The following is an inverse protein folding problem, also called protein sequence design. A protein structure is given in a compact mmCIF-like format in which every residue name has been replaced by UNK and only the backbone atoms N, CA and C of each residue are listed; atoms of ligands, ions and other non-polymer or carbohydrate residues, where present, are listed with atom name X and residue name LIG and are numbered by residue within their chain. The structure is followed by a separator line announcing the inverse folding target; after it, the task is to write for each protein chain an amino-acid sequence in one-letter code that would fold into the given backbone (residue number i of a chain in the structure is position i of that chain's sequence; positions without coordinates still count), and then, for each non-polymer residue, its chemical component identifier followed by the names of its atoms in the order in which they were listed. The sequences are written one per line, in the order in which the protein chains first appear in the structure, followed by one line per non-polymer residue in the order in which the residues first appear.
data_IF_497374771671
#
_entry.id   IF_497374771671
#
_cell.length_a   1.000
_cell.length_b   1.000
_cell.length_c   1.000
_cell.angle_alpha   90.00
_cell.angle_beta   90.00
_cell.angle_gamma   90.00
#
_symmetry.space_group_name_H-M   'P 1'
#
loop_
_entity.id
_entity.type
_entity.pdbx_description
1 polymer ?
#
# COMPACT_ATOMS: atom_id res chain seq x y z
N UNK A 1 -8.94 -5.04 37.63
CA UNK A 1 -9.37 -4.88 35.83
C UNK A 1 -11.16 -4.83 36.20
N UNK A 2 -11.45 -4.10 35.84
CA UNK A 2 -13.12 -4.34 36.03
C UNK A 2 -13.43 -4.82 34.39
N UNK A 3 -13.96 -5.73 34.13
CA UNK A 3 -14.59 -5.90 32.70
C UNK A 3 -15.68 -5.40 32.92
N UNK A 4 -15.47 -3.99 31.62
CA UNK A 4 -16.74 -2.99 31.68
C UNK A 4 -17.83 -4.21 30.74
N UNK A 5 -18.83 -3.69 31.77
CA UNK A 5 -20.10 -4.69 30.57
C UNK A 5 -20.26 -4.22 29.53
N UNK A 6 -20.62 -5.45 28.86
CA UNK A 6 -21.08 -5.48 26.67
C UNK A 6 -21.87 -4.50 26.73
N UNK A 7 -22.99 -4.02 27.59
CA UNK A 7 -23.80 -3.13 27.23
C UNK A 7 -24.13 -1.66 27.16
N UNK A 8 -22.31 -1.50 27.10
CA UNK A 8 -21.91 0.26 26.88
C UNK A 8 -21.46 0.49 25.89
N UNK A 9 -21.01 -0.02 24.92
CA UNK A 9 -20.55 0.04 23.73
C UNK A 9 -21.06 0.10 22.11
N UNK A 10 -21.54 0.89 21.63
CA UNK A 10 -22.20 0.95 20.44
C UNK A 10 -21.39 1.00 19.10
N UNK A 11 -21.68 0.23 17.83
CA UNK A 11 -21.31 0.49 17.11
C UNK A 11 -21.60 1.28 16.37
N UNK A 12 -20.41 2.17 16.12
CA UNK A 12 -20.54 4.00 15.23
C UNK A 12 -19.90 3.52 13.57
N UNK A 13 -19.52 2.48 13.26
CA UNK A 13 -18.74 2.03 12.03
C UNK A 13 -18.85 0.52 11.66
N UNK A 14 -19.34 0.19 10.47
CA UNK A 14 -18.63 -1.65 10.27
C UNK A 14 -18.26 -1.43 9.02
N UNK A 15 -17.39 -1.92 8.90
CA UNK A 15 -16.60 -2.36 7.49
C UNK A 15 -16.97 -3.44 6.81
N UNK A 16 -16.84 -3.98 5.65
CA UNK A 16 -17.14 -5.04 5.10
C UNK A 16 -15.87 -4.83 4.37
N UNK A 17 -15.60 -6.51 4.23
CA UNK A 17 -14.52 -7.11 3.21
C UNK A 17 -15.52 -7.65 1.83
N UNK A 18 -15.49 -6.32 1.23
CA UNK A 18 -16.09 -6.38 -0.49
C UNK A 18 -15.15 -6.92 -1.43
N UNK A 19 -15.57 -7.39 -2.46
CA UNK A 19 -15.03 -7.30 -3.86
C UNK A 19 -14.33 -6.06 -4.22
N UNK A 20 -15.11 -5.53 -4.43
CA UNK A 20 -14.90 -4.06 -5.02
C UNK A 20 -13.46 -3.53 -4.16
N UNK A 21 -13.41 -3.38 -2.62
CA UNK A 21 -12.67 -3.24 -1.78
C UNK A 21 -11.45 -3.92 -1.89
N UNK A 22 -11.63 -5.05 -1.80
CA UNK A 22 -10.18 -6.45 -2.55
C UNK A 22 -9.27 -5.78 -3.97
N UNK A 23 -10.34 -5.95 -4.70
CA UNK A 23 -9.82 -5.18 -6.12
C UNK A 23 -8.86 -3.53 -6.25
N UNK A 24 -9.46 -3.03 -5.47
CA UNK A 24 -8.86 -1.90 -4.89
C UNK A 24 -7.50 -2.11 -4.59
N UNK A 25 -7.43 -2.45 -3.30
CA UNK A 25 -5.91 -2.57 -2.72
C UNK A 25 -5.17 -3.37 -3.66
N UNK A 26 -5.40 -4.90 -4.34
CA UNK A 26 -4.55 -5.54 -5.52
C UNK A 26 -4.18 -4.37 -6.45
N UNK A 27 -4.96 -3.37 -6.94
CA UNK A 27 -4.48 -2.35 -7.87
C UNK A 27 -3.38 -1.51 -7.60
N UNK A 28 -3.95 -1.18 -6.31
CA UNK A 28 -3.16 0.00 -4.99
C UNK A 28 -1.94 -0.87 -4.81
N UNK A 29 -1.76 -2.26 -4.47
CA UNK A 29 -0.71 -2.78 -4.35
C UNK A 29 0.18 -3.13 -5.09
N UNK A 30 0.04 -3.18 -6.36
CA UNK A 30 0.75 -3.52 -7.67
C UNK A 30 0.91 -2.47 -8.46
N UNK A 31 0.67 -1.00 -8.07
CA UNK A 31 1.11 0.42 -8.43
C UNK A 31 1.81 0.76 -7.09
N UNK A 32 1.77 0.42 -6.33
CA UNK A 32 2.26 0.82 -4.86
C UNK A 32 3.78 0.26 -4.85
N UNK A 33 3.59 -1.44 -5.51
CA UNK A 33 4.71 -2.21 -5.31
C UNK A 33 6.42 -1.66 -6.46
N UNK A 34 5.66 -1.18 -7.88
CA UNK A 34 6.64 -0.65 -8.08
C UNK A 34 6.86 0.71 -8.01
N UNK A 35 5.86 1.69 -7.33
CA UNK A 35 6.31 2.74 -6.67
C UNK A 35 7.33 2.83 -5.53
N UNK A 36 7.58 1.35 -4.63
CA UNK A 36 8.34 1.40 -3.29
C UNK A 36 9.42 1.12 -4.29
N UNK A 37 9.48 0.30 -5.01
CA UNK A 37 10.52 -0.49 -5.68
C UNK A 37 11.61 0.18 -6.20
N UNK A 38 10.97 1.36 -6.91
CA UNK A 38 11.46 2.89 -7.38
C UNK A 38 12.14 3.40 -6.47
N UNK A 39 11.54 3.93 -5.44
CA UNK A 39 11.50 4.48 -3.95
C UNK A 39 13.42 3.85 -3.71
N UNK A 40 12.88 2.70 -3.27
CA UNK A 40 14.25 1.98 -2.80
C UNK A 40 15.47 1.85 -3.55
N UNK A 41 15.29 1.58 -5.02
CA UNK A 41 16.49 2.21 -5.82
C UNK A 41 17.15 3.10 -5.78
N UNK A 42 16.26 4.63 -5.67
CA UNK A 42 16.73 5.85 -4.93
C UNK A 42 17.15 5.94 -3.81
N UNK A 43 16.93 5.28 -2.97
CA UNK A 43 17.59 5.48 -1.38
C UNK A 43 19.24 4.63 -1.55
N UNK A 44 19.09 3.45 -2.03
CA UNK A 44 20.31 2.43 -2.84
C UNK A 44 21.18 3.16 -3.26
N UNK A 45 21.03 4.08 -5.01
CA UNK A 45 21.43 4.74 -5.40
C UNK A 45 22.12 6.28 -4.40
N UNK A 46 21.32 6.57 -3.62
CA UNK A 46 21.97 7.97 -2.93
C UNK A 46 22.96 7.36 -1.63
N UNK A 47 22.89 6.05 -1.32
CA UNK A 47 23.67 5.42 -0.31
C UNK A 47 25.20 5.18 -1.00
N UNK A 48 25.14 5.14 -2.21
CA UNK A 48 26.11 4.41 -3.03
C UNK A 48 26.94 5.89 -3.73
N UNK A 49 26.11 6.92 -3.24
CA UNK A 49 27.10 8.42 -3.93
C UNK A 49 26.41 8.61 -5.43
N UNK A 50 25.79 7.38 -6.18
CA UNK A 50 25.64 7.44 -7.33
C UNK A 50 23.99 7.71 -7.79
N UNK A 51 23.63 8.29 -9.13
CA UNK A 51 22.52 8.38 -9.64
C UNK A 51 21.84 6.91 -10.07
N UNK A 52 20.11 7.14 -10.05
CA UNK A 52 19.95 6.13 -10.24
C UNK A 52 19.61 5.84 -11.51
N UNK A 53 20.83 5.14 -12.67
CA UNK A 53 20.57 4.70 -13.96
C UNK A 53 18.95 4.40 -14.24
N UNK A 54 18.93 4.21 -15.94
CA UNK A 54 17.68 3.99 -16.26
C UNK A 54 17.67 2.33 -15.67
N UNK A 55 16.59 1.97 -15.75
CA UNK A 55 16.03 0.43 -15.52
C UNK A 55 16.55 -0.16 -16.76
N UNK A 56 17.66 -1.21 -16.51
CA UNK A 56 17.62 -1.73 -18.56
C UNK A 56 17.53 -3.62 -17.47
N UNK A 57 16.63 -4.38 -18.49
CA UNK A 57 16.34 -5.58 -18.45
C UNK A 57 16.45 -6.50 -19.85
N UNK A 58 17.44 -7.36 -19.69
CA UNK A 58 17.47 -8.29 -20.86
C UNK A 58 15.85 -9.53 -20.67
N UNK A 59 15.39 -9.08 -22.24
CA UNK A 59 14.18 -10.19 -22.56
C UNK A 59 14.81 -11.42 -21.70
N UNK A 60 14.55 -12.38 -20.90
CA UNK A 60 14.63 -13.62 -20.06
C UNK A 60 14.26 -14.74 -21.50
N UNK A 61 15.07 -15.51 -21.26
CA UNK A 61 15.22 -16.82 -21.91
C UNK A 61 14.09 -18.02 -20.89
N UNK A 62 13.33 -18.76 -21.65
CA UNK A 62 12.32 -19.31 -20.87
C UNK A 62 12.88 -20.13 -19.86
N UNK A 63 14.22 -20.77 -19.47
CA UNK A 63 14.66 -21.76 -18.33
C UNK A 63 15.13 -20.51 -17.39
N UNK A 64 15.62 -19.05 -17.46
CA UNK A 64 16.03 -18.22 -16.79
C UNK A 64 14.58 -17.53 -16.37
N UNK A 65 13.69 -17.85 -16.95
CA UNK A 65 12.32 -16.99 -16.00
C UNK A 65 12.07 -17.95 -15.49
N UNK A 66 11.96 -19.10 -15.02
CA UNK A 66 12.16 -20.14 -13.99
C UNK A 66 13.30 -20.22 -12.79
N UNK A 67 14.54 -19.52 -13.04
CA UNK A 67 15.09 -19.67 -12.22
C UNK A 67 14.72 -18.29 -11.03
N UNK A 68 14.53 -16.84 -12.32
CA UNK A 68 14.03 -15.85 -11.85
C UNK A 68 12.47 -15.58 -10.89
N UNK A 69 11.53 -16.54 -11.48
CA UNK A 69 10.29 -16.68 -10.81
C UNK A 69 10.58 -17.58 -9.19
N UNK A 70 11.63 -18.74 -9.36
CA UNK A 70 11.87 -19.45 -7.94
C UNK A 70 12.27 -18.44 -7.29
N UNK A 71 13.34 -17.87 -7.64
CA UNK A 71 14.13 -16.80 -6.42
C UNK A 71 13.07 -15.67 -6.34
N UNK A 72 12.70 -15.28 -6.95
CA UNK A 72 11.33 -13.86 -6.69
C UNK A 72 10.35 -14.48 -5.56
N UNK A 73 9.78 -15.75 -5.81
CA UNK A 73 8.86 -16.48 -5.03
C UNK A 73 9.53 -17.15 -3.63
N UNK A 74 11.06 -17.12 -3.42
CA UNK A 74 11.62 -17.69 -1.99
C UNK A 74 11.79 -15.98 -1.63
N UNK A 75 12.39 -14.90 -1.75
CA UNK A 75 12.08 -13.30 -1.48
C UNK A 75 10.76 -13.28 -0.96
N UNK A 76 9.59 -13.52 -1.92
CA UNK A 76 8.49 -13.09 -1.50
C UNK A 76 8.08 -13.60 -0.01
N UNK A 77 8.19 -15.02 -0.24
CA UNK A 77 7.99 -16.00 1.04
C UNK A 77 8.33 -15.43 2.47
N UNK A 78 10.20 -15.01 2.30
CA UNK A 78 10.97 -14.61 3.01
C UNK A 78 10.62 -13.10 4.20
N UNK A 79 9.55 -12.59 3.58
CA UNK A 79 9.03 -11.28 3.19
C UNK A 79 7.63 -11.48 4.53
N UNK A 80 7.00 -11.98 3.73
CA UNK A 80 5.38 -12.50 3.93
C UNK A 80 5.15 -13.43 5.68
N UNK A 81 6.08 -14.46 5.66
CA UNK A 81 6.15 -14.76 6.83
C UNK A 81 6.63 -14.05 7.97
N UNK A 82 7.82 -13.20 8.15
CA UNK A 82 7.95 -12.26 9.22
C UNK A 82 7.07 -11.62 9.31
N UNK A 83 6.32 -10.79 8.27
CA UNK A 83 5.07 -9.87 7.98
C UNK A 83 4.04 -10.36 8.97
N UNK A 84 3.33 -11.46 8.68
CA UNK A 84 2.09 -12.16 9.37
C UNK A 84 3.03 -12.56 10.74
N UNK A 85 4.29 -12.72 11.46
CA UNK A 85 4.74 -13.36 12.30
C UNK A 85 4.87 -11.41 13.47
N UNK A 86 5.30 -10.55 12.78
CA UNK A 86 5.21 -9.49 13.29
C UNK A 86 3.79 -8.69 14.07
N UNK A 87 2.79 -9.50 12.85
CA UNK A 87 1.35 -9.10 13.55
C UNK A 87 0.89 -10.19 14.37
N UNK A 88 1.50 -10.92 14.43
CA UNK A 88 1.04 -12.05 15.63
C UNK A 88 2.11 -11.87 17.01
N UNK A 89 3.18 -11.07 16.91
CA UNK A 89 3.78 -10.82 18.11
C UNK A 89 3.09 -9.78 18.73
N UNK A 90 2.30 -8.73 17.89
CA UNK A 90 2.28 -7.55 18.64
C UNK A 90 0.60 -7.73 19.24
N UNK A 91 -0.08 -8.56 18.23
CA UNK A 91 -1.29 -8.81 18.69
C UNK A 91 -1.03 -9.66 20.37
N UNK A 92 0.02 -10.91 20.98
CA UNK A 92 0.52 -11.44 21.44
C UNK A 92 1.08 -10.72 22.70
N UNK A 93 1.17 -9.74 22.02
CA UNK A 93 1.95 -8.28 23.31
C UNK A 93 0.51 -7.68 24.10
N UNK A 94 -0.51 -7.52 23.44
CA UNK A 94 -1.78 -7.04 23.78
C UNK A 94 -2.56 -8.26 24.56
N UNK A 95 -2.44 -9.49 25.02
CA UNK A 95 -2.80 -10.10 25.62
C UNK A 95 -3.84 -11.12 24.66
N UNK A 96 -3.93 -11.28 23.42
CA UNK A 96 -4.73 -12.09 22.31
C UNK A 96 -3.66 -13.44 22.27
N UNK A 97 -5.14 -14.66 22.06
CA UNK A 97 -3.83 -15.78 21.10
C UNK A 97 -3.49 -15.69 19.24
N UNK A 98 -2.50 -14.84 18.95
CA UNK A 98 -2.50 -14.91 17.39
C UNK A 98 -2.96 -16.38 16.62
N UNK A 99 -4.04 -16.66 15.77
CA UNK A 99 -3.98 -17.33 14.65
C UNK A 99 -3.22 -17.36 13.77
N UNK A 100 -2.29 -17.72 13.18
CA UNK A 100 -1.95 -17.66 11.46
C UNK A 100 -2.31 -19.00 10.82
N UNK A 101 -3.00 -18.26 9.29
CA UNK A 101 -3.86 -18.79 7.92
C UNK A 101 -3.01 -18.52 6.92
N UNK A 102 -3.22 -18.90 5.70
CA UNK A 102 -3.56 -18.78 4.57
C UNK A 102 -4.49 -18.57 3.93
N UNK A 103 -5.20 -17.64 3.39
CA UNK A 103 -6.42 -17.61 2.90
C UNK A 103 -6.31 -17.13 1.05
N UNK A 104 -7.47 -17.47 0.79
CA UNK A 104 -7.48 -17.09 -0.55
C UNK A 104 -8.82 -15.62 -0.51
N UNK A 105 -8.72 -14.41 -0.78
CA UNK A 105 -9.87 -13.90 -0.46
C UNK A 105 -10.27 -13.97 -1.70
N UNK A 106 -11.59 -14.35 -1.96
CA UNK A 106 -12.87 -13.90 -3.30
C UNK A 106 -12.06 -14.54 -4.46
N UNK A 107 -11.24 -15.61 -4.86
CA UNK A 107 -10.14 -16.28 -5.56
C UNK A 107 -9.51 -14.97 -5.95
N UNK A 108 -8.95 -14.09 -5.57
CA UNK A 108 -8.20 -13.79 -6.15
C UNK A 108 -7.00 -13.28 -5.91
N UNK A 109 -5.82 -13.42 -4.66
CA UNK A 109 -5.04 -13.46 -4.27
C UNK A 109 -4.55 -14.57 -2.93
N UNK A 110 -3.82 -15.25 -2.54
CA UNK A 110 -3.43 -15.90 -1.63
C UNK A 110 -3.06 -15.00 -0.36
N UNK A 111 -3.60 -14.40 0.25
CA UNK A 111 -2.71 -13.84 1.82
C UNK A 111 -2.97 -14.71 3.04
N UNK A 112 -1.56 -14.64 3.56
CA UNK A 112 -1.79 -15.25 5.28
C UNK A 112 -2.33 -13.90 6.01
N UNK A 113 -2.76 -14.51 6.84
CA UNK A 113 -3.33 -13.94 8.13
C UNK A 113 -3.41 -13.87 9.27
N UNK A 114 -2.61 -13.39 10.25
CA UNK A 114 -2.86 -13.29 11.80
C UNK A 114 -4.18 -12.70 12.51
N UNK A 115 -5.03 -13.22 12.99
CA UNK A 115 -6.01 -12.77 13.48
C UNK A 115 -6.31 -13.50 15.33
N UNK A 116 -7.59 -12.94 16.00
CA UNK A 116 -7.68 -13.13 17.11
C UNK A 116 -9.03 -13.70 17.18
N UNK A 117 -9.70 -14.49 17.95
CA UNK A 117 -10.97 -15.14 17.83
C UNK A 117 -11.42 -14.11 19.10
N UNK A 118 -12.48 -13.00 18.75
CA UNK A 118 -13.52 -12.77 19.92
C UNK A 118 -13.11 -12.02 20.86
N UNK A 119 -11.41 -11.01 20.51
CA UNK A 119 -10.68 -10.40 21.31
C UNK A 119 -10.79 -8.77 20.94
N UNK A 120 -11.19 -7.80 21.81
CA UNK A 120 -11.17 -6.40 21.31
C UNK A 120 -10.19 -5.48 21.40
N UNK A 121 -9.26 -4.79 20.36
CA UNK A 121 -8.48 -3.87 20.86
C UNK A 121 -8.70 -2.67 21.10
N UNK A 122 -7.83 -1.59 21.73
CA UNK A 122 -8.05 -0.68 21.39
C UNK A 122 -7.69 0.16 20.11
N UNK A 123 -7.97 1.26 19.93
CA UNK A 123 -7.49 1.85 18.78
C UNK A 123 -6.08 1.83 18.14
N UNK A 124 -5.11 2.59 19.84
CA UNK A 124 -3.95 2.80 19.33
C UNK A 124 -3.04 0.88 19.56
N UNK A 125 -3.55 0.30 20.05
CA UNK A 125 -3.18 -1.33 20.45
C UNK A 125 -3.01 -1.90 18.73
N UNK A 126 -4.22 -1.40 17.72
CA UNK A 126 -4.17 -2.35 16.30
C UNK A 126 -3.44 -1.28 15.78
N UNK A 127 -3.65 -0.04 15.76
CA UNK A 127 -2.41 0.79 15.32
C UNK A 127 -0.81 0.21 15.38
N UNK A 128 -0.44 -0.19 16.70
CA UNK A 128 0.67 -0.70 16.88
C UNK A 128 0.81 -2.45 15.82
N UNK A 129 0.15 -3.05 15.99
CA UNK A 129 -0.09 -4.50 15.29
C UNK A 129 -0.21 -4.26 13.72
N UNK A 130 -1.36 -3.31 13.04
CA UNK A 130 -1.14 -3.47 11.58
C UNK A 130 0.56 -2.55 11.53
N UNK A 131 1.25 -1.30 12.12
CA UNK A 131 1.97 -0.45 11.65
C UNK A 131 3.48 -1.42 11.89
N UNK A 132 3.49 -2.54 12.50
CA UNK A 132 4.30 -3.22 13.31
C UNK A 132 5.60 -4.21 11.83
N UNK A 133 4.60 -4.44 10.81
CA UNK A 133 5.53 -5.46 9.57
C UNK A 133 6.24 -3.83 8.68
N UNK A 134 5.70 -3.01 8.21
CA UNK A 134 5.80 -2.27 7.66
C UNK A 134 6.90 -1.67 7.95
N UNK A 135 6.89 -0.85 9.65
CA UNK A 135 8.00 -0.06 10.15
C UNK A 135 8.90 -0.85 10.16
N UNK A 136 9.10 -1.77 11.06
CA UNK A 136 9.82 -3.26 11.51
C UNK A 136 10.62 -4.00 9.82
N UNK A 137 9.90 -4.33 9.62
CA UNK A 137 10.63 -4.76 8.48
C UNK A 137 11.52 -3.78 7.37
N UNK A 138 10.68 -2.55 6.99
CA UNK A 138 11.56 -1.19 6.42
C UNK A 138 12.74 -0.83 7.06
N UNK A 139 12.56 -0.75 8.44
CA UNK A 139 13.48 -0.19 9.12
C UNK A 139 15.01 -0.77 8.99
N UNK A 140 14.81 -2.26 9.25
CA UNK A 140 15.51 -3.36 9.47
C UNK A 140 16.28 -3.04 7.81
N UNK A 141 15.44 -3.68 6.82
CA UNK A 141 16.14 -3.45 5.65
C UNK A 141 16.80 -2.18 5.00
N UNK A 142 16.24 -0.89 5.72
CA UNK A 142 16.99 0.24 5.28
C UNK A 142 18.55 0.34 6.05
N UNK A 143 18.58 -0.16 7.44
CA UNK A 143 19.68 -0.51 7.39
C UNK A 143 20.59 -1.33 7.37
N UNK A 144 20.25 -2.64 6.90
CA UNK A 144 20.98 -3.50 6.15
C UNK A 144 21.66 -2.94 4.64
N UNK A 145 20.30 -2.38 3.94
CA UNK A 145 21.32 -1.53 2.78
C UNK A 145 21.94 -0.73 3.21
N UNK A 146 22.30 0.03 4.26
CA UNK A 146 23.44 1.16 4.69
C UNK A 146 24.41 0.25 4.88
N UNK A 147 24.98 -1.38 5.38
CA UNK A 147 25.47 -2.16 5.62
C UNK A 147 26.40 -2.53 4.33
N UNK A 148 25.40 -2.70 4.04
CA UNK A 148 25.45 -3.58 2.72
C UNK A 148 24.51 -3.14 1.32
N UNK A 149 24.42 -2.25 0.41
CA UNK A 149 23.61 -1.79 -1.13
C UNK A 149 23.19 -2.65 -1.79
N UNK A 150 22.59 -3.82 -1.12
CA UNK A 150 22.36 -5.04 -2.43
C UNK A 150 21.49 -4.75 -3.15
N UNK A 151 21.30 -4.81 -4.38
CA UNK A 151 19.64 -4.54 -5.17
C UNK A 151 18.75 -6.04 -4.95
N UNK A 152 19.49 -6.55 -4.36
CA UNK A 152 18.46 -7.81 -3.65
C UNK A 152 17.55 -7.36 -2.62
N UNK A 153 17.60 -6.20 -1.95
CA UNK A 153 16.66 -6.00 -0.79
C UNK A 153 15.73 -5.15 -1.33
N UNK A 154 16.36 -4.88 -2.86
CA UNK A 154 14.54 -3.57 -3.47
C UNK A 154 13.16 -4.65 -3.37
N UNK A 155 13.17 -5.47 -3.80
CA UNK A 155 12.11 -6.68 -4.55
C UNK A 155 11.66 -6.64 -2.81
N UNK A 156 12.23 -7.59 -1.94
CA UNK A 156 11.81 -7.73 -0.61
C UNK A 156 11.12 -6.73 0.28
N UNK A 157 11.75 -5.77 -0.07
CA UNK A 157 11.11 -4.33 0.60
C UNK A 157 10.15 -3.58 -0.13
N UNK A 158 10.30 -3.48 -1.36
CA UNK A 158 8.97 -2.94 -2.11
C UNK A 158 7.69 -4.36 -2.00
N UNK A 159 8.20 -5.36 -1.80
CA UNK A 159 6.52 -6.61 -1.15
C UNK A 159 6.32 -6.36 0.26
N UNK A 160 6.67 -6.16 0.78
CA UNK A 160 6.44 -5.66 1.99
C UNK A 160 5.78 -4.58 2.23
N UNK A 161 6.35 -3.11 1.61
CA UNK A 161 5.32 -2.17 1.61
C UNK A 161 4.00 -2.03 0.67
N UNK A 162 4.19 -3.06 -0.34
CA UNK A 162 3.05 -3.11 -0.95
C UNK A 162 2.48 -4.37 -0.14
N UNK A 163 2.42 -4.97 0.27
CA UNK A 163 1.43 -6.36 0.98
C UNK A 163 0.65 -5.55 2.11
N UNK A 164 1.85 -4.21 2.95
CA UNK A 164 0.89 -3.62 4.00
C UNK A 164 -0.12 -2.15 3.63
N UNK A 165 -0.60 -2.35 2.26
CA UNK A 165 -1.52 -1.32 1.95
C UNK A 165 -2.81 -1.46 2.37
N UNK A 166 -3.01 -3.07 2.93
CA UNK A 166 -4.53 -3.20 3.71
C UNK A 166 -4.04 -2.90 4.87
N UNK A 167 -3.04 -2.73 5.58
CA UNK A 167 -2.71 -2.33 6.98
C UNK A 167 -3.10 -0.76 6.96
N UNK A 168 -2.06 -0.47 6.13
CA UNK A 168 -1.66 0.95 6.06
C UNK A 168 -3.27 1.96 5.67
N UNK A 169 -4.04 1.41 5.00
CA UNK A 169 -5.36 1.83 4.51
C UNK A 169 -6.30 1.39 5.95
N UNK A 170 -6.07 0.32 6.92
CA UNK A 170 -7.24 0.36 7.93
C UNK A 170 -6.65 1.25 9.29
N UNK A 171 -5.04 1.40 9.34
CA UNK A 171 -4.79 2.74 10.14
C UNK A 171 -4.82 3.67 9.93
N UNK A 172 -4.53 4.34 8.45
CA UNK A 172 -5.58 5.77 7.67
C UNK A 172 -7.13 5.60 8.52
N UNK A 173 -8.13 4.95 8.19
CA UNK A 173 -9.30 4.43 8.71
C UNK A 173 -9.36 5.11 10.36
N UNK A 174 -8.89 4.22 11.12
CA UNK A 174 -8.51 4.15 12.60
C UNK A 174 -8.09 5.47 13.28
N UNK A 175 -7.31 6.21 12.67
CA UNK A 175 -6.80 7.94 12.89
C UNK A 175 -7.53 8.34 12.71
N UNK A 176 -8.42 8.49 11.86
CA UNK A 176 -9.98 9.24 12.20
C UNK A 176 -10.68 9.21 13.28
N UNK A 177 -10.88 8.34 14.05
CA UNK A 177 -11.46 8.27 15.01
C UNK A 177 -10.99 8.56 15.96
N UNK A 178 -11.57 8.81 17.21
CA UNK A 178 -10.50 8.89 18.72
C UNK A 178 -10.38 7.84 19.38
N UNK A 179 -9.20 8.08 19.95
CA UNK A 179 -8.29 6.92 20.59
C UNK A 179 -9.16 6.57 21.93
N UNK A 180 -10.57 6.43 22.12
CA UNK A 180 -11.35 5.99 22.75
C UNK A 180 -12.22 4.86 22.56
N UNK A 181 -12.20 4.53 21.01
CA UNK A 181 -12.80 3.32 20.38
C UNK A 181 -12.26 2.22 20.54
N UNK A 182 -12.85 0.98 20.62
CA UNK A 182 -12.42 -0.28 20.49
C UNK A 182 -12.64 -0.45 18.89
N UNK A 183 -12.17 -1.80 18.62
CA UNK A 183 -12.23 -2.19 17.28
C UNK A 183 -12.32 -3.88 17.61
N UNK A 184 -13.60 -4.63 16.85
CA UNK A 184 -13.81 -5.57 17.20
C UNK A 184 -14.42 -6.41 15.86
N UNK A 185 -14.22 -7.36 15.87
CA UNK A 185 -15.09 -8.01 14.43
C UNK A 185 -16.75 -7.76 14.55
N UNK A 186 -17.35 -7.78 13.17
CA UNK A 186 -18.81 -6.78 13.31
C UNK A 186 -19.59 -7.76 14.01
N UNK A 187 -20.81 -7.83 13.71
CA UNK A 187 -22.11 -8.51 14.33
C UNK A 187 -22.52 -9.29 13.25
N UNK A 188 -23.07 -10.16 13.71
CA UNK A 188 -23.41 -11.20 12.81
C UNK A 188 -22.22 -12.22 11.83
N UNK A 189 -21.07 -12.32 12.52
CA UNK A 189 -19.85 -13.13 11.46
C UNK A 189 -19.61 -12.96 10.52
N UNK A 190 -19.71 -11.79 9.64
CA UNK A 190 -19.36 -11.42 8.67
C UNK A 190 -18.06 -10.92 8.57
N UNK A 191 -17.21 -10.90 7.39
CA UNK A 191 -16.07 -10.66 7.15
C UNK A 191 -15.92 -8.82 7.35
N UNK A 192 -14.67 -8.91 8.33
CA UNK A 192 -14.60 -7.13 8.14
C UNK A 192 -14.11 -6.65 9.53
N UNK A 193 -14.30 -5.48 10.09
CA UNK A 193 -14.49 -5.26 11.55
C UNK A 193 -15.24 -4.02 11.69
N UNK A 194 -15.72 -3.62 13.13
CA UNK A 194 -16.50 -2.36 13.73
C UNK A 194 -15.43 -1.57 14.67
N UNK A 195 -15.75 -0.64 14.59
CA UNK A 195 -15.22 0.60 15.43
C UNK A 195 -16.72 0.78 16.85
N UNK A 196 -16.13 0.34 17.78
CA UNK A 196 -17.54 0.55 18.79
C UNK A 196 -16.84 1.58 19.69
N UNK A 197 -17.47 2.53 20.37
CA UNK A 197 -17.64 3.67 21.33
C UNK A 197 -18.48 3.43 22.43
N UNK A 198 -18.05 3.76 23.27
CA UNK A 198 -18.30 3.58 24.86
C UNK A 198 -20.17 4.83 24.52
N UNK A 199 -21.25 4.23 25.19
CA UNK A 199 -22.63 5.01 25.14
C UNK A 199 -22.45 6.83 25.92
N UNK A 200 -20.96 6.31 26.91
CA UNK A 200 -20.79 7.96 27.48
C UNK A 200 -19.67 8.41 27.14
N UNK A 201 -18.77 8.36 25.47
CA UNK A 201 -18.19 9.00 24.94
C UNK A 201 -19.50 9.84 23.81
N UNK A 202 -19.40 11.09 24.20
CA UNK A 202 -19.88 11.96 23.83
C UNK A 202 -20.10 12.03 21.88
N UNK A 203 -20.05 13.17 20.93
CA UNK A 203 -19.91 12.78 19.44
C UNK A 203 -19.03 12.65 19.39
N UNK A 204 -18.89 10.86 19.04
CA UNK A 204 -17.54 10.09 18.17
C UNK A 204 -17.46 10.18 16.92
N UNK A 205 -18.06 11.14 16.04
CA UNK A 205 -17.75 11.10 14.66
C UNK A 205 -16.30 11.56 14.32
N UNK A 206 -16.38 11.08 13.41
CA UNK A 206 -14.86 10.96 12.57
C UNK A 206 -14.21 12.58 12.59
N UNK A 207 -12.79 12.44 13.53
CA UNK A 207 -12.33 14.07 13.19
C UNK A 207 -12.44 14.39 12.47
N UNK A 208 -12.26 15.84 12.27
CA UNK A 208 -12.77 16.66 10.82
C UNK A 208 -11.56 17.03 10.44
N UNK A 209 -10.84 17.28 11.44
CA UNK A 209 -8.89 17.89 11.31
C UNK A 209 -8.18 17.51 10.19
N UNK A 210 -8.80 15.84 9.70
CA UNK A 210 -7.77 15.18 9.20
C UNK A 210 -8.24 14.90 7.57
N UNK A 211 -9.72 15.17 7.68
CA UNK A 211 -10.64 14.87 6.53
C UNK A 211 -10.03 15.37 5.13
N UNK A 212 -9.43 16.95 4.79
CA UNK A 212 -8.79 17.47 3.78
C UNK A 212 -7.47 16.73 3.63
N UNK A 213 -6.59 16.22 4.59
CA UNK A 213 -5.43 15.28 4.24
C UNK A 213 -5.71 13.91 3.91
N UNK A 214 -6.73 13.40 4.37
CA UNK A 214 -6.71 11.83 3.82
C UNK A 214 -7.43 11.75 2.32
N UNK A 215 -8.32 12.99 2.09
CA UNK A 215 -8.81 13.27 0.60
C UNK A 215 -7.48 13.31 -0.18
N UNK A 216 -6.78 14.50 0.21
CA UNK A 216 -5.76 14.79 -0.82
C UNK A 216 -4.72 13.64 -1.17
N UNK A 217 -4.26 12.58 -0.21
CA UNK A 217 -3.85 11.07 -0.35
C UNK A 217 -3.97 10.08 -1.05
N UNK A 218 -5.59 10.36 -1.00
CA UNK A 218 -6.33 9.39 -1.65
C UNK A 218 -6.40 9.44 -2.89
N UNK A 219 -6.72 11.04 -3.71
CA UNK A 219 -6.80 11.86 -5.04
C UNK A 219 -5.19 11.50 -5.46
N UNK A 220 -4.42 11.68 -4.86
CA UNK A 220 -2.86 11.43 -5.20
C UNK A 220 -2.57 9.99 -5.81
N UNK A 221 -3.23 8.98 -4.88
CA UNK A 221 -2.96 8.10 -4.92
C UNK A 221 -3.47 6.94 -6.31
N UNK A 222 -4.85 8.02 -6.61
CA UNK A 222 -5.59 7.70 -7.20
C UNK A 222 -5.30 8.12 -8.87
N UNK A 223 -4.51 9.28 -8.47
CA UNK A 223 -4.06 9.70 -9.85
C UNK A 223 -2.85 9.21 -10.28
N UNK A 224 -1.94 8.54 -9.30
CA UNK A 224 -0.58 7.82 -9.52
C UNK A 224 -1.21 6.47 -10.63
N UNK A 225 -2.50 5.77 -9.67
CA UNK A 225 -2.68 4.56 -10.44
C UNK A 225 -3.22 5.05 -11.98
N UNK A 226 -4.11 5.91 -12.32
CA UNK A 226 -4.39 6.18 -13.34
C UNK A 226 -3.18 6.16 -14.14
N UNK A 227 -2.41 7.52 -13.95
CA UNK A 227 -1.16 7.90 -14.69
C UNK A 227 -0.75 6.18 -15.16
N UNK A 228 -0.17 5.79 -13.99
CA UNK A 228 0.22 4.52 -14.25
C UNK A 228 0.29 3.49 -15.24
N UNK A 229 -1.33 3.05 -14.69
CA UNK A 229 -2.03 2.04 -15.53
C UNK A 229 -2.31 2.66 -17.49
N UNK A 230 -1.98 3.78 -17.56
CA UNK A 230 -2.42 4.30 -19.03
C UNK A 230 -0.80 4.44 -19.68
N UNK A 231 0.23 4.59 -19.10
CA UNK A 231 1.05 4.67 -19.30
C UNK A 231 2.16 3.19 -19.86
N UNK A 232 1.62 1.79 -18.97
CA UNK A 232 1.44 0.71 -19.08
C UNK A 232 0.69 0.08 -20.42
N UNK A 233 -0.04 0.80 -20.24
CA UNK A 233 -1.15 0.62 -21.57
C UNK A 233 -0.43 1.19 -22.91
N UNK A 234 -0.11 2.44 -22.46
CA UNK A 234 0.69 2.88 -23.82
C UNK A 234 1.85 2.31 -24.52
N UNK A 235 2.87 1.42 -23.66
CA UNK A 235 3.82 0.18 -24.02
C UNK A 235 3.09 -0.91 -24.61
N UNK A 236 2.01 -1.22 -23.90
CA UNK A 236 1.20 -2.23 -24.76
C UNK A 236 0.80 -2.28 -26.32
N UNK A 237 0.25 -1.28 -26.52
CA UNK A 237 -0.41 -0.38 -27.66
C UNK A 237 1.16 -0.28 -28.76
N UNK A 238 2.42 0.69 -27.98
CA UNK A 238 3.35 0.46 -28.79
C UNK A 238 4.04 -0.84 -28.93
N UNK A 239 4.27 -1.52 -28.87
CA UNK A 239 4.45 -3.36 -28.87
C UNK A 239 3.44 -3.95 -29.58
N UNK A 240 2.32 -3.30 -29.47
CA UNK A 240 1.35 -4.11 -30.31
C UNK A 240 1.36 -3.52 -31.80
N UNK A 241 2.01 -2.20 -32.18
CA UNK A 241 2.49 -1.74 -33.46
C UNK A 241 3.66 -2.06 -34.16
N UNK A 242 4.78 -2.51 -33.13
CA UNK A 242 6.08 -3.24 -33.43
C UNK A 242 7.56 -2.19 -33.14
N UNK A 243 6.64 -0.79 -32.74
CA UNK A 243 8.05 0.06 -32.40
C UNK A 243 8.72 -0.14 -30.89
N UNK A 244 7.67 -0.36 -29.66
CA UNK A 244 8.08 -0.70 -28.13
C UNK A 244 9.28 0.55 -27.50
N UNK A 245 8.61 1.45 -28.33
CA UNK A 245 9.00 3.01 -27.86
C UNK A 245 8.36 3.98 -27.35
N UNK A 246 7.81 3.84 -26.31
CA UNK A 246 6.95 5.32 -25.61
C UNK A 246 8.34 6.93 -25.17
N UNK A 247 8.28 7.46 -25.47
CA UNK A 247 8.35 8.24 -24.78
C UNK A 247 7.34 9.82 -24.22
N UNK A 248 7.75 10.23 -23.70
CA UNK A 248 6.72 10.92 -22.82
C UNK A 248 7.78 12.18 -21.72
N UNK A 249 7.79 13.28 -22.46
CA UNK A 249 8.65 14.59 -21.73
C UNK A 249 9.85 14.57 -22.95
N UNK A 250 10.33 15.26 -21.63
CA UNK A 250 12.45 15.29 -22.78
C UNK A 250 13.44 14.89 -21.69
N UNK A 251 13.85 13.95 -22.23
CA UNK A 251 15.28 12.74 -22.44
C UNK A 251 16.38 13.78 -20.73
N UNK A 252 16.70 13.21 -20.10
CA UNK A 252 17.79 13.96 -19.60
C UNK A 252 17.20 14.91 -18.94
N UNK A 253 16.01 15.44 -19.15
CA UNK A 253 15.55 17.11 -18.23
C UNK A 253 14.60 16.35 -16.58
N UNK A 254 13.94 17.17 -16.45
CA UNK A 254 13.17 16.79 -15.48
C UNK A 254 11.90 16.95 -15.22
N UNK A 255 11.67 16.95 -16.79
CA UNK A 255 9.87 17.18 -17.35
C UNK A 255 9.89 15.82 -17.99
N UNK A 256 10.67 14.66 -18.17
CA UNK A 256 10.85 13.31 -18.36
C UNK A 256 9.78 12.79 -17.69
N UNK A 257 8.49 12.43 -18.49
CA UNK A 257 6.98 11.81 -17.38
C UNK A 257 8.10 10.63 -17.46
N UNK A 258 8.14 9.88 -18.38
CA UNK A 258 8.35 8.10 -18.81
C UNK A 258 8.98 8.03 -19.87
N UNK A 259 10.10 7.01 -19.96
CA UNK A 259 10.80 6.72 -21.42
C UNK A 259 10.63 4.94 -21.41
N UNK A 260 10.20 4.26 -21.93
CA UNK A 260 10.30 2.72 -22.37
C UNK A 260 10.87 2.52 -23.64
N UNK A 261 12.01 2.33 -23.92
CA UNK A 261 12.48 1.62 -25.49
C UNK A 261 12.95 0.29 -25.50
N UNK A 262 12.53 -0.08 -26.04
CA UNK A 262 12.63 -2.01 -26.68
C UNK A 262 13.70 -1.90 -27.58
N UNK A 263 14.86 -2.38 -28.06
CA UNK A 263 15.84 -2.28 -28.51
C UNK A 263 15.83 -4.18 -29.11
N UNK A 264 14.95 -4.39 -30.01
CA UNK A 264 14.99 -5.82 -30.79
C UNK A 264 16.13 -6.88 -30.94
N UNK A 265 17.08 -6.00 -31.21
CA UNK A 265 18.76 -6.10 -31.60
C UNK A 265 19.54 -7.15 -30.71
N UNK A 266 19.11 -6.21 -29.40
CA UNK A 266 19.86 -6.23 -28.23
C UNK A 266 18.72 -7.48 -27.48
N UNK A 267 17.69 -7.58 -27.87
CA UNK A 267 16.43 -7.77 -26.96
C UNK A 267 16.52 -7.22 -25.49
N UNK A 268 16.64 -6.02 -25.16
CA UNK A 268 17.32 -4.74 -24.32
C UNK A 268 16.34 -4.09 -23.89
N UNK A 269 15.23 -3.81 -22.96
CA UNK A 269 14.30 -3.13 -22.66
C UNK A 269 14.52 -2.00 -21.45
N UNK A 270 14.81 -0.81 -21.96
CA UNK A 270 15.39 0.49 -21.39
C UNK A 270 13.68 1.25 -20.40
N UNK A 271 13.94 1.71 -19.51
CA UNK A 271 12.82 1.72 -18.66
C UNK A 271 13.14 3.15 -17.94
N UNK A 272 13.19 4.26 -18.10
CA UNK A 272 13.38 5.63 -17.23
C UNK A 272 11.37 6.37 -16.22
N UNK A 273 12.02 6.78 -15.17
CA UNK A 273 10.48 6.88 -15.07
C UNK A 273 10.69 8.75 -14.31
N UNK A 274 10.27 9.33 -14.59
CA UNK A 274 10.21 10.91 -14.61
C UNK A 274 9.69 11.17 -12.50
N UNK A 275 10.29 10.61 -11.71
CA UNK A 275 10.19 11.28 -10.76
C UNK A 275 9.28 12.26 -10.13
N UNK A 276 9.90 13.11 -10.64
CA UNK A 276 9.74 14.73 -10.36
C UNK A 276 8.11 15.19 -11.04
N UNK A 277 8.11 14.35 -12.27
CA UNK A 277 6.48 15.17 -13.01
C UNK A 277 5.65 13.84 -12.25
N UNK A 278 6.39 13.02 -11.92
CA UNK A 278 4.99 12.03 -11.49
C UNK A 278 4.67 12.28 -9.87
N UNK A 279 5.82 12.79 -9.48
CA UNK A 279 5.18 13.04 -7.66
C UNK A 279 4.62 14.47 -8.42
N UNK A 280 4.74 15.35 -9.15
CA UNK A 280 3.95 16.78 -9.42
C UNK A 280 2.49 16.45 -9.49
N UNK A 281 2.34 15.32 -10.63
CA UNK A 281 0.91 14.66 -11.18
C UNK A 281 0.45 14.06 -9.65
N UNK A 282 0.92 13.43 -9.16
CA UNK A 282 0.11 13.45 -7.76
C UNK A 282 -0.57 13.96 -6.81
N UNK A 283 0.63 14.70 -6.66
CA UNK A 283 0.12 16.18 -5.35
C UNK A 283 -1.02 17.06 -6.04
N UNK A 284 -1.03 17.38 -7.33
CA UNK A 284 -1.78 18.14 -8.01
C UNK A 284 -3.26 17.40 -7.75
N UNK A 285 -3.43 16.02 -8.62
CA UNK A 285 -4.50 15.36 -8.75
C UNK A 285 -4.82 14.92 -7.42
N UNK A 286 -4.11 14.83 -6.20
CA UNK A 286 -4.54 14.61 -4.65
C UNK A 286 -5.14 16.17 -4.27
N UNK A 287 -4.45 17.58 -4.33
CA UNK A 287 -5.14 18.73 -3.75
C UNK A 287 -6.45 18.93 -4.86
N UNK A 288 -6.91 18.86 -6.16
CA UNK A 288 -8.12 18.91 -7.13
C UNK A 288 -8.95 18.14 -6.43
N UNK A 289 -8.72 16.64 -6.34
CA UNK A 289 -9.85 15.69 -5.85
C UNK A 289 -10.06 16.15 -4.31
N UNK A 290 -9.36 16.70 -3.58
CA UNK A 290 -9.46 17.01 -2.37
C UNK A 290 -10.43 18.15 -2.01
N UNK A 291 -9.94 19.32 -2.65
CA UNK A 291 -10.77 20.45 -3.20
C UNK A 291 -12.23 20.22 -3.66
N UNK A 292 -12.71 19.86 -4.82
CA UNK A 292 -13.57 19.01 -5.50
C UNK A 292 -14.49 18.48 -4.21
N UNK A 293 -14.08 17.46 -3.67
CA UNK A 293 -15.05 16.50 -2.57
C UNK A 293 -15.20 17.83 -1.79
N UNK A 294 -14.89 18.79 -1.21
CA UNK A 294 -14.80 19.79 0.29
C UNK A 294 -15.93 20.45 -0.18
N UNK A 295 -15.79 20.79 -1.74
CA UNK A 295 -16.75 21.76 -2.22
C UNK A 295 -18.32 21.49 -2.98
N UNK A 296 -17.91 19.89 -3.23
CA UNK A 296 -19.38 19.55 -3.24
C UNK A 296 -20.25 19.24 -1.64
N UNK A 297 -19.47 18.83 -0.54
CA UNK A 297 -20.11 18.97 0.06
C UNK A 297 -20.40 20.30 1.35
N UNK A 298 -20.02 21.29 0.94
CA UNK A 298 -20.06 22.29 1.17
C UNK A 298 -21.66 22.61 0.60
N UNK A 299 -21.46 22.32 -1.02
CA UNK A 299 -22.97 22.88 -1.81
C UNK A 299 -24.30 21.83 -1.38
N UNK A 300 -23.83 20.90 -1.00
CA UNK A 300 -24.89 19.94 -0.40
C UNK A 300 -25.51 20.72 1.12
N UNK A 301 -24.66 21.14 1.99
CA UNK A 301 -25.13 21.57 3.34
C UNK A 301 -25.31 22.54 3.40
N UNK A 302 -25.91 23.16 2.35
CA UNK A 302 -26.80 24.62 2.34
C UNK A 302 -28.28 24.10 1.87
N UNK A 303 -28.95 24.35 3.25
CA UNK A 303 -30.32 24.40 2.89
C UNK A 303 -31.10 24.93 2.48
N UNK A 304 -31.86 24.70 1.61
CA UNK A 304 -32.70 25.21 0.24
C UNK A 304 -33.66 25.99 1.16
#
# INVERSE_FOLDING_TARGET
MSRGDPSTFEAVATFHKSRALAIQWVVVAVVGFFAFAYGFAHVRATIRGATLEPIVFHAFTPPDALVWAAITLGLVALVVVPHELLHGVFMARYGTSPSYGVGVSHFVLPYAYAGTVGESFTRNQLLVVLLAPFVGITAIGLVVMLVSPSPLLIVPLAANAAGSIGDLWMAGVLLQYPSSVRVAPPPNDAQGFGIYASSDDGDVRRRSRHRFAVRAVTGAIGTLVVVSTTLVGTVFLSLSVGTGTVVIGETGSRWLLFRHEFDPESGTVLLEIGATVMVALASVGGLLWATLVESVLALRAVPS
#
